data_IF_502119284114
#
_entry.id   IF_502119284114
#
_cell.length_a   1.000
_cell.length_b   1.000
_cell.length_c   1.000
_cell.angle_alpha   90.00
_cell.angle_beta   90.00
_cell.angle_gamma   90.00
#
_symmetry.space_group_name_H-M   'P 1'
#
loop_
_entity.id
_entity.type
_entity.pdbx_description
1 polymer ?
#
# COMPACT_ATOMS: atom_id res chain seq x y z
N UNK A 1 -16.69 -73.32 11.48
CA UNK A 1 -18.20 -73.27 11.61
C UNK A 1 -18.06 -71.99 11.59
N UNK A 2 -18.95 -71.11 11.11
CA UNK A 2 -18.83 -70.04 10.50
C UNK A 2 -18.56 -68.72 11.71
N UNK A 3 -18.37 -67.76 11.43
CA UNK A 3 -18.34 -66.49 11.84
C UNK A 3 -17.87 -65.37 10.86
N UNK A 4 -18.88 -64.71 9.58
CA UNK A 4 -18.63 -63.79 9.41
C UNK A 4 -18.31 -62.47 9.15
N UNK A 5 -17.85 -62.16 8.64
CA UNK A 5 -17.01 -60.75 8.06
C UNK A 5 -18.10 -59.49 7.57
N UNK A 6 -18.28 -58.48 8.53
CA UNK A 6 -19.18 -57.78 7.74
C UNK A 6 -18.45 -56.57 6.98
N UNK A 7 -18.57 -56.10 5.71
CA UNK A 7 -17.92 -55.04 5.10
C UNK A 7 -18.93 -53.74 5.61
N UNK A 8 -18.42 -52.70 6.17
CA UNK A 8 -18.76 -51.24 6.31
C UNK A 8 -18.81 -50.53 5.21
N UNK A 9 -19.55 -50.52 3.95
CA UNK A 9 -19.42 -49.35 3.53
C UNK A 9 -19.01 -47.38 4.06
N UNK A 10 -18.01 -47.07 4.06
CA UNK A 10 -17.87 -46.17 4.20
C UNK A 10 -17.90 -45.23 3.05
N UNK A 11 -19.34 -44.73 2.88
CA UNK A 11 -19.56 -43.35 2.02
C UNK A 11 -19.10 -42.24 2.42
N UNK A 12 -18.19 -41.44 2.01
CA UNK A 12 -17.42 -40.52 1.57
C UNK A 12 -18.11 -39.63 1.41
N UNK A 13 -18.89 -38.42 1.64
CA UNK A 13 -19.51 -37.77 0.89
C UNK A 13 -18.17 -36.15 1.24
N UNK A 14 -17.34 -36.07 -0.10
CA UNK A 14 -16.42 -34.49 -0.22
C UNK A 14 -17.57 -34.14 -0.41
N UNK A 15 -17.98 -32.74 0.20
CA UNK A 15 -18.23 -31.58 0.36
C UNK A 15 -17.28 -31.03 -0.39
N UNK A 16 -17.61 -30.18 -1.48
CA UNK A 16 -16.75 -29.88 -2.75
C UNK A 16 -16.31 -27.91 -2.05
N UNK A 17 -15.50 -27.94 -2.03
CA UNK A 17 -14.45 -26.44 -2.03
C UNK A 17 -13.96 -26.20 -3.49
N UNK A 18 -15.00 -25.05 -3.69
CA UNK A 18 -14.40 -24.56 -4.88
C UNK A 18 -13.13 -23.44 -4.92
N UNK A 19 -11.71 -24.01 -4.55
CA UNK A 19 -10.77 -24.03 -4.82
C UNK A 19 -10.56 -23.22 -6.31
N UNK A 20 -10.55 -21.72 -6.44
CA UNK A 20 -10.42 -21.36 -7.55
C UNK A 20 -9.26 -22.78 -8.85
N UNK A 21 -9.43 -22.92 -10.02
CA UNK A 21 -8.42 -23.42 -10.50
C UNK A 21 -7.13 -22.62 -11.10
N UNK A 22 -5.92 -22.97 -10.50
CA UNK A 22 -4.31 -22.75 -10.93
C UNK A 22 -4.34 -23.63 -12.01
N UNK A 23 -5.00 -23.67 -12.59
CA UNK A 23 -4.88 -24.21 -14.29
C UNK A 23 -3.30 -23.97 -14.64
N UNK A 24 -2.44 -24.96 -15.06
CA UNK A 24 -1.19 -24.97 -15.75
C UNK A 24 -1.36 -23.77 -16.87
N UNK A 25 -1.02 -22.98 -16.96
CA UNK A 25 -1.32 -21.87 -18.45
C UNK A 25 -0.19 -23.39 -19.46
N UNK A 26 -1.26 -23.48 -20.77
CA UNK A 26 -0.27 -24.00 -21.91
C UNK A 26 1.00 -23.46 -21.81
N UNK A 27 2.28 -24.40 -22.32
CA UNK A 27 3.02 -24.08 -22.90
C UNK A 27 3.15 -23.21 -24.10
N UNK A 28 4.04 -22.07 -24.04
CA UNK A 28 4.09 -21.17 -25.45
C UNK A 28 4.54 -21.41 -26.63
N UNK A 29 3.48 -21.19 -27.67
CA UNK A 29 3.90 -21.50 -28.88
C UNK A 29 5.05 -20.65 -29.45
N UNK A 30 5.66 -21.50 -30.02
CA UNK A 30 7.13 -20.98 -30.76
C UNK A 30 6.80 -20.10 -31.53
N UNK A 31 6.17 -20.20 -32.43
CA UNK A 31 5.34 -19.42 -33.38
C UNK A 31 5.08 -17.61 -32.63
N UNK A 32 4.60 -17.84 -31.71
CA UNK A 32 3.42 -16.74 -31.07
C UNK A 32 4.37 -15.90 -30.34
N UNK A 33 5.67 -16.59 -29.65
CA UNK A 33 6.02 -16.13 -28.92
C UNK A 33 7.88 -15.82 -28.83
N UNK A 34 8.44 -14.77 -28.99
CA UNK A 34 9.83 -14.44 -29.22
C UNK A 34 10.59 -13.72 -28.00
N UNK A 35 11.61 -14.24 -27.14
CA UNK A 35 12.41 -13.52 -26.29
C UNK A 35 13.52 -12.42 -26.98
N UNK A 36 13.56 -11.43 -26.60
CA UNK A 36 14.16 -10.35 -27.11
C UNK A 36 15.03 -9.90 -25.83
N UNK A 37 16.28 -10.48 -25.02
CA UNK A 37 17.03 -9.71 -24.41
C UNK A 37 15.90 -9.30 -23.17
N UNK A 38 15.70 -8.31 -22.57
CA UNK A 38 14.56 -7.87 -21.60
C UNK A 38 13.59 -7.98 -22.03
N UNK A 39 12.77 -8.50 -23.04
CA UNK A 39 11.32 -8.16 -23.47
C UNK A 39 10.99 -9.80 -23.83
N UNK A 40 9.77 -9.91 -23.98
CA UNK A 40 9.14 -10.81 -24.70
C UNK A 40 7.81 -10.67 -26.09
N UNK A 41 8.17 -10.76 -27.00
CA UNK A 41 7.28 -10.50 -28.03
C UNK A 41 6.11 -11.32 -28.13
N UNK A 42 4.62 -11.00 -28.04
CA UNK A 42 3.79 -12.23 -28.03
C UNK A 42 3.21 -12.03 -29.00
N UNK A 43 2.16 -12.65 -29.43
CA UNK A 43 0.94 -12.68 -30.74
C UNK A 43 -0.27 -13.01 -30.04
N UNK A 44 -1.08 -12.49 -29.29
CA UNK A 44 -1.74 -12.22 -28.49
C UNK A 44 -3.11 -13.69 -28.88
N UNK A 45 -3.31 -14.53 -28.13
CA UNK A 45 -4.30 -15.98 -28.49
C UNK A 45 -5.55 -15.97 -28.27
N UNK A 46 -6.46 -16.40 -28.26
CA UNK A 46 -7.89 -16.54 -28.17
C UNK A 46 -8.32 -16.62 -26.13
N UNK A 47 -8.34 -16.31 -25.75
CA UNK A 47 -8.82 -16.09 -24.53
C UNK A 47 -7.45 -15.40 -23.53
N UNK A 48 -6.53 -15.07 -23.75
CA UNK A 48 -5.44 -13.99 -23.31
C UNK A 48 -5.99 -12.74 -22.65
N UNK A 49 -5.68 -12.25 -21.59
CA UNK A 49 -6.03 -11.12 -21.00
C UNK A 49 -4.54 -10.13 -21.01
N UNK A 50 -4.68 -9.42 -20.60
CA UNK A 50 -3.80 -8.46 -20.39
C UNK A 50 -3.17 -9.41 -18.97
N UNK A 51 -4.07 -9.46 -17.68
CA UNK A 51 -3.67 -10.46 -16.48
C UNK A 51 -3.46 -11.58 -16.85
N UNK A 52 -3.55 -12.41 -17.66
CA UNK A 52 -3.42 -14.00 -17.83
C UNK A 52 -2.31 -13.56 -18.58
N UNK A 53 -1.41 -12.98 -19.24
CA UNK A 53 0.27 -12.63 -20.26
C UNK A 53 0.58 -11.79 -18.80
N UNK A 54 0.46 -10.76 -18.00
CA UNK A 54 1.32 -10.56 -17.14
C UNK A 54 1.54 -11.71 -15.75
N UNK A 55 0.36 -12.38 -15.56
CA UNK A 55 0.13 -13.82 -14.95
C UNK A 55 1.81 -15.15 -15.06
N UNK A 56 1.43 -14.94 -16.51
CA UNK A 56 2.06 -16.19 -17.41
C UNK A 56 3.98 -15.49 -17.56
N UNK A 57 3.97 -14.59 -17.81
CA UNK A 57 5.87 -13.58 -17.97
C UNK A 57 6.14 -12.56 -17.11
N UNK A 58 5.01 -12.11 -16.23
CA UNK A 58 5.69 -11.33 -14.76
C UNK A 58 5.33 -11.96 -14.06
N UNK A 59 5.02 -13.11 -13.75
CA UNK A 59 4.50 -14.27 -12.50
C UNK A 59 4.04 -13.43 -11.83
N UNK A 60 3.05 -12.25 -12.43
CA UNK A 60 2.40 -11.58 -11.25
C UNK A 60 1.34 -10.87 -12.07
N UNK A 61 -0.27 -11.32 -11.92
CA UNK A 61 -1.45 -11.01 -12.55
C UNK A 61 -1.72 -9.66 -12.43
N UNK A 62 -1.14 -8.76 -11.29
CA UNK A 62 -1.46 -7.83 -10.88
C UNK A 62 -1.06 -6.47 -12.01
N UNK A 63 0.27 -7.53 -12.26
CA UNK A 63 1.16 -6.41 -13.23
C UNK A 63 0.40 -6.14 -14.67
N UNK A 64 -0.49 -6.51 -15.16
CA UNK A 64 -1.55 -6.21 -16.33
C UNK A 64 -0.94 -4.83 -16.83
N UNK A 65 -0.83 -3.86 -15.98
CA UNK A 65 -0.62 -2.55 -16.28
C UNK A 65 0.54 -2.38 -16.95
N UNK A 66 1.77 -2.83 -16.71
CA UNK A 66 2.89 -2.77 -17.10
C UNK A 66 3.12 -3.34 -18.72
N UNK A 67 2.21 -3.76 -19.21
CA UNK A 67 1.98 -4.70 -19.90
C UNK A 67 1.09 -2.99 -20.99
N UNK A 68 -0.03 -2.90 -19.97
CA UNK A 68 -0.67 -1.78 -20.37
C UNK A 68 -0.37 -0.78 -20.95
N UNK A 69 0.62 -0.35 -20.04
CA UNK A 69 1.09 1.39 -20.32
C UNK A 69 2.89 0.75 -21.23
N UNK A 70 3.17 -0.04 -21.20
CA UNK A 70 4.54 -0.36 -22.25
C UNK A 70 3.86 -0.15 -23.71
N UNK A 71 2.93 -0.98 -24.05
CA UNK A 71 2.58 -1.44 -25.60
C UNK A 71 1.50 0.28 -25.67
N UNK A 72 1.36 1.23 -24.80
CA UNK A 72 -0.20 2.30 -24.91
C UNK A 72 -1.54 1.53 -25.14
N UNK A 73 -2.08 0.54 -24.48
CA UNK A 73 -3.09 0.41 -24.83
C UNK A 73 -4.26 0.30 -23.17
N UNK A 74 -5.28 -0.14 -24.03
CA UNK A 74 -6.40 -0.23 -23.15
C UNK A 74 -7.06 -1.60 -22.79
N UNK A 75 -7.15 -2.38 -23.81
CA UNK A 75 -7.82 -3.68 -24.13
C UNK A 75 -6.51 -4.65 -25.16
N UNK A 76 -6.93 -5.70 -25.24
CA UNK A 76 -6.12 -6.89 -26.66
C UNK A 76 -6.96 -7.49 -26.94
N UNK A 77 -6.91 -7.96 -28.38
CA UNK A 77 -7.72 -8.63 -29.31
C UNK A 77 -6.90 -10.18 -29.66
N UNK A 78 -7.06 -11.24 -29.75
CA UNK A 78 -6.47 -12.07 -30.54
C UNK A 78 -6.03 -11.53 -31.80
N UNK A 79 -4.22 -11.91 -31.94
CA UNK A 79 -3.84 -11.51 -33.50
C UNK A 79 -3.00 -10.26 -33.22
N UNK A 80 -3.20 -9.76 -31.82
CA UNK A 80 -2.29 -8.35 -31.13
C UNK A 80 -1.02 -9.13 -31.15
N UNK A 81 0.15 -8.23 -32.00
CA UNK A 81 1.36 -8.37 -31.22
C UNK A 81 1.84 -7.02 -30.53
N UNK A 82 2.13 -7.56 -28.95
CA UNK A 82 2.65 -6.96 -27.95
C UNK A 82 4.09 -7.49 -27.30
N UNK A 83 4.60 -6.46 -26.23
CA UNK A 83 5.57 -6.52 -26.28
C UNK A 83 5.83 -6.34 -24.47
N UNK A 84 6.32 -7.19 -24.31
CA UNK A 84 6.19 -7.14 -22.33
C UNK A 84 7.69 -6.91 -22.05
N UNK A 85 7.75 -6.11 -21.48
CA UNK A 85 9.32 -5.70 -20.54
C UNK A 85 9.76 -6.53 -19.70
N UNK A 86 10.40 -7.34 -19.35
CA UNK A 86 10.76 -8.47 -18.34
C UNK A 86 11.48 -7.36 -16.81
N UNK A 87 11.58 -6.38 -17.19
CA UNK A 87 12.38 -5.68 -16.14
C UNK A 87 11.70 -4.30 -16.14
N UNK A 88 11.76 -3.28 -15.17
CA UNK A 88 11.45 -1.79 -14.98
C UNK A 88 11.79 -1.03 -16.61
N UNK A 89 11.40 -0.17 -17.09
CA UNK A 89 10.84 0.01 -18.00
C UNK A 89 10.90 1.81 -17.88
N UNK A 90 10.27 2.07 -17.29
CA UNK A 90 10.22 3.61 -16.37
C UNK A 90 10.63 3.96 -15.58
N UNK A 91 12.35 4.35 -15.52
CA UNK A 91 13.04 4.70 -14.13
C UNK A 91 12.17 5.89 -13.48
N UNK A 92 12.31 6.11 -12.37
CA UNK A 92 11.56 7.28 -11.93
C UNK A 92 10.65 7.54 -12.27
N UNK A 93 9.80 6.55 -13.13
CA UNK A 93 8.93 7.55 -13.78
C UNK A 93 9.11 9.01 -14.28
N UNK A 94 9.74 9.24 -15.28
CA UNK A 94 10.25 10.01 -15.84
C UNK A 94 10.41 9.55 -17.01
N UNK A 95 9.85 11.07 -18.42
CA UNK A 95 9.36 11.15 -19.29
C UNK A 95 9.71 12.70 -20.13
N UNK A 96 9.80 12.68 -21.11
CA UNK A 96 10.31 14.10 -21.80
C UNK A 96 9.97 15.51 -21.25
N UNK A 97 8.84 15.15 -21.47
CA UNK A 97 8.12 16.68 -20.94
C UNK A 97 7.05 16.49 -19.00
N UNK A 98 7.58 15.33 -18.92
CA UNK A 98 6.74 15.28 -17.25
C UNK A 98 7.95 14.13 -16.42
N UNK A 99 7.43 14.10 -14.87
CA UNK A 99 8.34 13.08 -13.83
C UNK A 99 5.80 12.74 -13.23
N UNK A 100 6.77 11.31 -12.80
CA UNK A 100 5.59 10.97 -12.02
C UNK A 100 5.76 11.15 -10.73
N UNK A 101 4.26 11.55 -10.05
CA UNK A 101 4.63 11.57 -8.37
C UNK A 101 3.65 10.09 -7.79
N UNK A 102 3.80 10.28 -6.54
CA UNK A 102 2.66 9.39 -6.05
C UNK A 102 1.94 10.24 -4.67
N UNK A 103 0.72 10.04 -5.04
CA UNK A 103 0.07 10.98 -3.85
C UNK A 103 -0.45 9.78 -2.71
N UNK A 104 0.10 10.02 -1.80
CA UNK A 104 -0.09 9.33 -0.56
C UNK A 104 -1.11 9.89 0.78
N UNK A 105 -2.32 9.56 0.61
CA UNK A 105 -3.37 10.12 1.25
C UNK A 105 -3.08 10.01 2.90
N UNK A 106 -3.66 10.13 3.99
CA UNK A 106 -3.69 10.45 5.29
C UNK A 106 -4.67 10.78 5.82
N UNK A 107 -5.39 9.45 6.27
CA UNK A 107 -6.76 9.41 6.97
C UNK A 107 -6.41 9.41 8.77
N UNK A 108 -7.02 9.73 9.82
CA UNK A 108 -6.84 9.61 11.25
C UNK A 108 -8.13 8.62 12.02
N UNK A 109 -9.30 9.67 11.72
CA UNK A 109 -10.76 8.23 12.41
C UNK A 109 -11.82 8.75 11.36
N UNK A 110 -12.25 7.70 11.44
CA UNK A 110 -13.60 7.58 10.80
C UNK A 110 -14.93 7.37 11.84
N UNK A 111 -16.38 7.97 11.25
CA UNK A 111 -17.47 7.62 12.04
C UNK A 111 -18.40 7.34 10.78
N UNK A 112 -19.79 7.06 11.12
CA UNK A 112 -20.86 7.22 10.61
C UNK A 112 -21.31 8.77 9.97
N UNK A 113 -21.13 9.47 10.76
CA UNK A 113 -21.70 10.89 10.57
C UNK A 113 -20.18 11.89 11.70
N UNK A 114 -20.09 12.75 10.89
CA UNK A 114 -19.15 13.76 12.00
C UNK A 114 -19.01 14.95 11.34
N UNK A 115 -19.19 15.79 12.17
CA UNK A 115 -18.72 17.71 11.42
C UNK A 115 -17.27 17.88 12.00
N UNK A 116 -16.25 16.76 12.94
CA UNK A 116 -15.14 17.36 13.05
C UNK A 116 -14.13 16.93 11.87
N UNK A 117 -13.38 17.98 11.84
CA UNK A 117 -12.25 17.75 10.30
C UNK A 117 -11.57 16.90 10.33
N UNK A 118 -11.13 16.35 11.48
CA UNK A 118 -10.57 14.98 11.58
C UNK A 118 -10.67 13.94 11.56
N UNK A 119 -12.43 13.81 11.51
CA UNK A 119 -13.26 12.65 11.31
C UNK A 119 -13.81 12.91 10.01
N UNK A 120 -13.34 11.21 9.24
CA UNK A 120 -14.03 11.30 7.56
C UNK A 120 -14.92 10.44 8.03
N UNK A 121 -16.12 11.00 7.54
CA UNK A 121 -17.46 10.32 7.58
C UNK A 121 -17.40 8.68 6.63
N UNK A 122 -18.24 8.13 6.97
CA UNK A 122 -18.24 6.37 6.68
C UNK A 122 -18.33 6.31 4.89
N UNK A 123 -19.43 7.32 4.47
CA UNK A 123 -20.51 7.76 3.48
C UNK A 123 -19.02 8.11 2.48
N UNK A 124 -18.07 9.20 3.26
CA UNK A 124 -17.05 10.14 2.62
C UNK A 124 -16.26 9.31 2.02
N UNK A 125 -15.71 8.19 2.90
CA UNK A 125 -14.56 6.94 2.81
C UNK A 125 -15.15 6.28 1.84
N UNK A 126 -16.01 5.51 1.82
CA UNK A 126 -16.55 4.83 0.99
C UNK A 126 -16.75 5.73 -0.89
N UNK A 127 -17.55 6.73 -0.68
CA UNK A 127 -17.19 7.50 -1.83
C UNK A 127 -15.71 7.49 -2.75
N UNK A 128 -15.22 7.99 -2.03
CA UNK A 128 -13.78 8.35 -2.55
C UNK A 128 -12.78 7.01 -2.81
N UNK A 129 -13.27 5.61 -1.98
CA UNK A 129 -12.74 4.49 -2.50
C UNK A 129 -13.07 4.12 -3.80
N UNK A 130 -14.63 4.65 -4.06
CA UNK A 130 -15.51 4.35 -5.28
C UNK A 130 -14.28 4.96 -6.31
N UNK A 131 -13.99 6.43 -6.32
CA UNK A 131 -13.93 6.89 -7.09
C UNK A 131 -12.51 6.61 -7.46
N UNK A 132 -11.96 6.52 -6.89
CA UNK A 132 -10.28 5.67 -6.91
C UNK A 132 -10.37 4.38 -7.68
N UNK A 133 -11.80 3.45 -7.73
CA UNK A 133 -11.72 2.00 -8.72
C UNK A 133 -12.23 2.89 -9.48
N UNK A 134 -13.37 3.45 -9.93
CA UNK A 134 -14.05 3.88 -11.63
C UNK A 134 -12.95 4.46 -12.10
N UNK A 135 -12.08 5.78 -11.49
CA UNK A 135 -10.81 6.39 -12.23
C UNK A 135 -9.85 5.61 -12.52
N UNK A 136 -9.73 4.51 -12.17
CA UNK A 136 -8.60 3.64 -12.55
C UNK A 136 -7.24 3.56 -11.64
N UNK A 137 -7.34 4.37 -10.40
CA UNK A 137 -6.08 4.55 -9.85
C UNK A 137 -6.08 2.99 -9.07
N UNK A 138 -4.61 2.43 -9.05
CA UNK A 138 -4.15 1.58 -8.42
C UNK A 138 -3.78 2.41 -6.76
N UNK A 139 -4.06 1.58 -5.78
CA UNK A 139 -3.63 1.51 -4.63
C UNK A 139 -2.46 0.67 -4.23
N UNK A 140 -1.00 1.28 -3.89
CA UNK A 140 0.11 0.49 -4.17
C UNK A 140 0.23 0.49 -2.80
N UNK A 141 1.92 -0.52 -2.30
CA UNK A 141 2.18 -0.58 -1.09
C UNK A 141 2.95 0.68 -0.62
N UNK A 142 3.65 0.87 0.48
CA UNK A 142 4.57 1.54 0.74
C UNK A 142 6.11 0.92 0.23
N UNK A 143 6.23 -0.47 -0.37
CA UNK A 143 7.59 -1.04 -0.57
C UNK A 143 7.20 -1.09 -1.88
N UNK A 144 6.30 -1.01 -2.53
CA UNK A 144 6.22 -0.64 -3.94
C UNK A 144 6.55 1.29 -4.30
N UNK A 145 5.96 2.05 -3.55
CA UNK A 145 6.45 3.46 -3.70
C UNK A 145 8.06 3.88 -3.13
N UNK A 146 8.14 3.19 -2.63
CA UNK A 146 9.91 3.15 -2.30
C UNK A 146 10.69 2.34 -3.10
N UNK A 147 10.43 1.24 -3.72
CA UNK A 147 11.05 0.84 -4.79
C UNK A 147 10.94 1.80 -6.13
N UNK A 148 9.88 1.96 -6.48
CA UNK A 148 9.70 3.06 -7.22
C UNK A 148 10.84 4.57 -7.18
N UNK A 149 11.31 4.79 -5.44
CA UNK A 149 12.05 5.96 -5.34
C UNK A 149 13.30 5.57 -5.15
N UNK A 150 13.49 4.50 -5.41
CA UNK A 150 14.96 3.58 -5.27
C UNK A 150 15.61 3.00 -6.48
N UNK A 151 14.42 3.51 -7.71
CA UNK A 151 14.76 2.93 -9.11
C UNK A 151 14.58 1.64 -9.03
N UNK A 152 14.09 0.78 -7.75
CA UNK A 152 14.38 -1.12 -8.79
C UNK A 152 12.90 -1.19 -8.94
N UNK A 153 12.09 -0.56 -9.33
CA UNK A 153 10.50 -0.80 -8.93
C UNK A 153 9.86 0.05 -9.77
N UNK A 154 8.97 0.06 -10.73
CA UNK A 154 7.78 0.98 -11.47
C UNK A 154 6.54 0.76 -10.89
N UNK A 155 5.89 2.04 -10.40
CA UNK A 155 4.11 1.45 -10.41
C UNK A 155 3.72 2.66 -11.07
N UNK A 156 2.36 1.61 -11.56
CA UNK A 156 1.18 2.49 -12.25
C UNK A 156 1.14 4.17 -12.60
N UNK A 157 1.12 4.68 -13.52
CA UNK A 157 0.98 6.05 -13.81
C UNK A 157 -0.74 6.53 -13.15
N UNK A 158 -1.26 6.03 -12.77
CA UNK A 158 -2.14 6.65 -11.70
C UNK A 158 -2.38 5.84 -10.22
N UNK A 159 -1.05 6.03 -9.68
CA UNK A 159 -0.33 5.49 -8.36
C UNK A 159 -1.11 5.96 -7.08
N UNK A 160 -1.64 5.53 -5.83
CA UNK A 160 -1.64 5.95 -4.96
C UNK A 160 -1.43 5.30 -3.57
N UNK A 161 -1.01 5.92 -2.38
CA UNK A 161 -1.07 5.23 -1.28
C UNK A 161 -1.86 5.71 -0.16
N UNK A 162 -2.29 4.85 0.23
CA UNK A 162 -3.78 4.67 1.40
C UNK A 162 -2.80 4.41 2.90
N UNK A 163 -2.76 5.49 3.72
CA UNK A 163 -2.34 5.39 4.99
C UNK A 163 -3.53 6.44 6.13
N UNK A 164 -3.35 5.65 7.22
CA UNK A 164 -4.52 5.55 8.37
C UNK A 164 -3.64 6.01 9.34
N UNK A 165 -3.27 6.85 10.37
CA UNK A 165 -2.60 7.02 11.64
C UNK A 165 -3.31 7.22 12.64
N UNK A 166 -2.97 6.82 13.84
CA UNK A 166 -3.24 6.51 15.51
C UNK A 166 -3.23 5.42 15.74
N UNK A 167 -4.44 4.53 15.04
CA UNK A 167 -4.69 3.43 16.02
C UNK A 167 -6.30 3.33 16.27
N UNK A 168 -7.45 4.46 15.96
CA UNK A 168 -8.46 4.60 16.37
C UNK A 168 -9.26 3.39 15.77
N UNK A 169 -9.93 2.63 16.94
CA UNK A 169 -11.19 1.19 16.36
C UNK A 169 -11.89 1.71 15.34
N UNK A 170 -12.17 3.03 14.66
CA UNK A 170 -12.85 3.35 13.85
C UNK A 170 -12.26 2.90 12.40
N UNK A 171 -11.27 2.33 12.83
CA UNK A 171 -9.94 2.18 11.36
C UNK A 171 -10.52 0.49 11.23
N UNK A 172 -10.90 -0.15 12.19
CA UNK A 172 -11.14 -1.73 12.28
C UNK A 172 -12.53 -2.00 11.62
N UNK A 173 -13.40 -1.12 12.81
CA UNK A 173 -14.67 -1.33 12.29
C UNK A 173 -15.64 -0.33 10.67
N UNK A 174 -14.80 0.60 10.66
CA UNK A 174 -15.53 1.30 9.48
C UNK A 174 -14.26 1.09 7.92
N UNK A 175 -13.18 1.64 8.33
CA UNK A 175 -12.27 1.85 7.13
C UNK A 175 -12.17 0.17 6.61
N UNK A 176 -11.35 -0.32 7.36
CA UNK A 176 -11.44 -1.74 6.78
C UNK A 176 -11.98 -2.39 5.92
N UNK A 177 -13.04 -2.86 6.33
CA UNK A 177 -14.52 -3.34 5.58
C UNK A 177 -14.37 -2.88 3.92
N UNK A 178 -14.04 -1.15 4.27
CA UNK A 178 -14.39 -0.80 2.88
C UNK A 178 -13.46 -0.66 2.04
N UNK A 179 -12.17 -0.96 2.44
CA UNK A 179 -11.04 -1.25 1.90
C UNK A 179 -11.37 -2.36 1.44
N UNK A 180 -11.47 -3.63 1.94
CA UNK A 180 -12.15 -5.00 1.54
C UNK A 180 -12.76 -4.75 0.24
N UNK A 181 -14.21 -4.11 0.35
CA UNK A 181 -15.53 -4.11 -0.37
C UNK A 181 -14.50 -3.81 -1.82
N UNK A 182 -13.51 -2.70 -2.27
CA UNK A 182 -12.64 -2.39 -3.11
C UNK A 182 -11.43 -3.15 -3.49
N UNK A 183 -11.52 -4.14 -2.54
CA UNK A 183 -9.60 -4.56 -2.74
C UNK A 183 -8.65 -3.30 -2.85
N UNK A 184 -9.13 -2.84 -1.89
CA UNK A 184 -7.83 -1.80 -1.37
C UNK A 184 -6.80 -2.40 -0.19
N UNK A 185 -5.53 -2.44 -0.36
CA UNK A 185 -5.03 -2.30 1.05
C UNK A 185 -4.55 -0.60 1.21
N UNK A 186 -4.10 -0.84 2.45
CA UNK A 186 -3.82 0.53 3.45
C UNK A 186 -2.60 0.15 4.66
N UNK A 187 -1.66 1.23 4.56
CA UNK A 187 -1.27 1.10 5.55
C UNK A 187 -1.54 1.45 7.12
N UNK A 188 -1.32 1.59 8.55
CA UNK A 188 -1.59 1.97 9.31
C UNK A 188 -0.33 1.82 10.28
N UNK A 189 -0.59 3.40 10.54
CA UNK A 189 0.54 3.93 11.18
C UNK A 189 0.24 3.53 12.69
N UNK A 190 1.14 3.20 13.53
CA UNK A 190 0.29 2.89 15.26
C UNK A 190 1.33 3.81 16.07
N UNK A 191 0.78 4.64 16.83
CA UNK A 191 1.16 4.54 17.96
C UNK A 191 1.14 3.95 19.06
N UNK A 192 1.85 3.42 19.72
CA UNK A 192 1.39 2.27 20.13
C UNK A 192 0.82 2.24 21.91
N UNK A 193 1.19 2.98 22.58
CA UNK A 193 0.29 3.12 23.54
C UNK A 193 -0.84 3.71 23.70
N UNK A 194 -1.76 4.15 22.58
CA UNK A 194 -3.27 3.99 21.92
C UNK A 194 -3.70 2.86 22.02
N UNK A 195 -2.96 1.80 22.02
CA UNK A 195 -3.63 0.40 21.50
C UNK A 195 -3.82 -0.85 23.41
N UNK A 196 -4.94 -0.19 23.56
CA UNK A 196 -5.23 -0.33 24.77
C UNK A 196 -6.59 -1.28 24.71
N UNK A 197 -7.03 -1.62 23.72
CA UNK A 197 -8.61 -2.58 23.01
C UNK A 197 -9.80 -1.73 23.93
N UNK A 198 -9.88 -0.60 24.16
CA UNK A 198 -10.78 0.17 24.40
C UNK A 198 -11.61 0.65 23.43
N UNK A 199 -13.09 0.82 24.19
CA UNK A 199 -14.39 1.26 23.02
C UNK A 199 -13.59 2.27 22.21
N UNK A 200 -13.11 2.84 22.17
CA UNK A 200 -12.37 4.17 21.07
C UNK A 200 -11.22 3.76 20.70
N UNK A 201 -10.24 2.70 20.81
CA UNK A 201 -8.94 2.34 20.16
C UNK A 201 -9.30 1.08 20.00
N UNK A 202 -8.18 0.26 19.15
CA UNK A 202 -7.89 -0.55 18.43
C UNK A 202 -7.34 -2.23 20.03
N UNK A 203 -8.06 -3.18 19.50
CA UNK A 203 -6.71 -4.23 20.37
C UNK A 203 -5.76 -4.63 19.76
N UNK A 204 -4.74 -4.91 20.45
CA UNK A 204 -3.25 -6.17 19.42
C UNK A 204 -4.12 -7.14 18.64
N UNK A 205 -5.28 -7.62 19.19
CA UNK A 205 -6.05 -8.90 18.08
C UNK A 205 -6.65 -8.21 16.97
N UNK A 206 -7.26 -7.08 17.08
CA UNK A 206 -7.74 -6.28 16.30
C UNK A 206 -7.04 -6.21 15.26
N UNK A 207 -5.67 -5.59 15.33
CA UNK A 207 -4.49 -4.89 14.98
C UNK A 207 -3.76 -6.52 13.60
N UNK A 208 -3.77 -7.38 14.56
CA UNK A 208 -3.62 -8.86 14.07
C UNK A 208 -4.11 -9.15 13.39
N UNK A 209 -5.39 -9.33 13.20
CA UNK A 209 -6.47 -9.68 12.58
C UNK A 209 -6.50 -8.86 11.19
N UNK A 210 -6.42 -7.37 11.41
CA UNK A 210 -5.96 -6.76 10.08
C UNK A 210 -4.94 -6.85 8.90
N UNK A 211 -3.66 -7.32 10.17
CA UNK A 211 -2.55 -7.45 9.20
C UNK A 211 -2.53 -8.62 8.96
N UNK A 212 -2.78 -9.63 9.09
CA UNK A 212 -2.83 -11.03 8.72
C UNK A 212 -4.13 -10.99 7.53
N UNK A 213 -4.97 -10.31 7.33
CA UNK A 213 -5.73 -9.93 5.84
C UNK A 213 -5.24 -8.76 5.07
N UNK A 214 -3.72 -8.58 5.06
CA UNK A 214 -3.01 -7.17 4.18
C UNK A 214 -2.78 -5.95 4.48
N UNK A 215 -3.53 -5.56 5.76
CA UNK A 215 -3.12 -4.24 6.09
C UNK A 215 -1.97 -3.94 6.30
N UNK A 216 -1.39 -3.18 5.96
CA UNK A 216 0.51 -2.97 6.40
C UNK A 216 0.58 -2.24 7.79
N UNK A 217 1.21 -2.53 8.66
CA UNK A 217 1.40 -2.02 9.92
C UNK A 217 2.53 -1.29 10.17
N UNK A 218 2.50 -0.14 10.35
CA UNK A 218 4.21 0.57 10.42
C UNK A 218 4.12 1.59 11.72
N UNK A 219 4.88 2.13 12.16
CA UNK A 219 5.64 2.89 13.26
C UNK A 219 4.87 4.37 13.40
N UNK A 220 4.19 4.64 14.28
CA UNK A 220 3.81 6.10 14.49
C UNK A 220 4.32 6.44 16.12
N UNK A 221 5.53 6.22 16.21
CA UNK A 221 6.14 6.02 17.56
C UNK A 221 5.79 6.06 18.79
N UNK A 222 5.53 5.78 20.17
CA UNK A 222 5.54 5.42 21.08
C UNK A 222 3.64 6.24 21.93
N UNK A 223 4.11 7.44 21.87
CA UNK A 223 3.34 8.55 23.28
C UNK A 223 2.66 9.21 21.84
N UNK A 224 2.90 9.40 20.80
CA UNK A 224 2.55 10.45 19.64
C UNK A 224 3.20 11.79 20.09
N UNK A 225 4.20 11.88 20.62
CA UNK A 225 5.26 12.87 20.96
C UNK A 225 5.68 13.85 19.38
N UNK A 226 5.24 15.22 19.88
CA UNK A 226 6.56 15.94 18.24
C UNK A 226 7.58 16.08 18.63
N UNK A 227 8.17 15.37 17.41
CA UNK A 227 9.85 14.56 17.62
C UNK A 227 10.36 15.61 17.32
N UNK A 228 10.21 16.81 16.84
CA UNK A 228 11.22 17.81 15.96
C UNK A 228 11.29 18.71 17.21
N UNK A 229 10.67 18.80 18.34
CA UNK A 229 10.87 20.18 19.21
C UNK A 229 10.88 19.54 20.42
N UNK A 230 11.88 20.03 21.61
CA UNK A 230 12.39 19.86 23.06
C UNK A 230 10.94 20.11 23.48
N UNK A 231 10.63 19.61 24.40
CA UNK A 231 9.56 20.35 25.65
C UNK A 231 9.90 21.01 25.95
N UNK A 232 9.35 22.20 26.38
CA UNK A 232 9.50 23.40 27.53
C UNK A 232 9.99 22.89 29.10
N UNK A 233 11.28 23.24 28.95
CA UNK A 233 12.36 23.06 30.31
C UNK A 233 13.05 22.02 30.00
N UNK A 234 12.92 20.99 29.04
CA UNK A 234 13.44 19.96 28.70
C UNK A 234 14.48 20.13 28.49
N UNK A 235 16.10 19.32 28.81
CA UNK A 235 17.19 19.53 28.76
C UNK A 235 17.34 18.66 27.40
N UNK A 236 18.58 18.96 26.14
CA UNK A 236 19.34 18.42 24.90
C UNK A 236 19.19 17.07 25.24
N UNK A 237 20.05 16.66 26.51
CA UNK A 237 20.26 14.85 26.95
C UNK A 237 18.91 14.54 27.30
N UNK A 238 18.18 14.66 27.69
CA UNK A 238 16.78 14.05 27.96
C UNK A 238 15.42 14.31 26.68
N UNK A 239 15.83 15.11 25.88
CA UNK A 239 15.18 15.10 24.68
C UNK A 239 15.64 13.79 23.79
N UNK A 240 17.25 13.81 23.49
CA UNK A 240 17.69 12.80 22.86
C UNK A 240 17.42 11.18 23.68
N UNK A 241 17.62 11.13 24.76
CA UNK A 241 16.81 9.83 25.22
C UNK A 241 15.93 9.68 24.75
N UNK A 242 14.90 10.52 25.22
CA UNK A 242 13.22 10.36 24.83
C UNK A 242 13.16 10.26 23.01
N UNK A 243 13.71 10.95 22.61
CA UNK A 243 13.75 10.45 21.05
C UNK A 243 13.98 9.05 20.62
N UNK A 244 15.15 8.44 21.46
CA UNK A 244 16.11 7.06 21.31
C UNK A 244 14.59 6.10 21.53
N UNK A 245 14.06 6.44 22.88
CA UNK A 245 12.74 5.85 22.98
C UNK A 245 11.34 5.64 22.09
N UNK A 246 11.09 6.64 22.15
CA UNK A 246 10.21 7.03 21.16
C UNK A 246 9.98 6.14 19.63
N UNK A 247 11.49 6.08 19.28
CA UNK A 247 11.67 5.65 17.72
C UNK A 247 12.34 4.08 17.81
N UNK A 248 12.54 3.80 18.93
CA UNK A 248 13.37 2.26 19.03
C UNK A 248 12.08 1.14 19.21
N UNK A 249 11.39 1.57 20.69
CA UNK A 249 10.19 0.88 21.20
C UNK A 249 8.95 0.36 20.22
N UNK A 250 8.72 1.08 19.28
CA UNK A 250 7.29 0.52 18.38
C UNK A 250 7.49 -0.22 17.69
N UNK A 251 8.74 -0.57 17.36
CA UNK A 251 9.50 -1.77 16.46
C UNK A 251 9.43 -3.10 17.01
N UNK A 252 9.87 -3.28 18.77
CA UNK A 252 9.91 -4.14 19.64
C UNK A 252 8.80 -3.92 19.82
N UNK A 253 7.71 -3.24 19.96
CA UNK A 253 5.93 -3.45 20.38
C UNK A 253 5.46 -4.06 19.21
N UNK A 254 5.72 -3.97 18.56
CA UNK A 254 4.39 -4.38 17.16
C UNK A 254 5.34 -5.63 16.47
N UNK A 255 6.65 -5.81 16.86
CA UNK A 255 6.85 -7.22 16.33
C UNK A 255 6.48 -8.30 17.33
N UNK A 256 6.63 -7.75 18.96
CA UNK A 256 6.42 -8.50 20.21
C UNK A 256 4.54 -8.89 19.59
N UNK A 257 3.67 -8.08 19.91
CA UNK A 257 2.40 -8.30 19.52
C UNK A 257 2.06 -9.16 18.45
N UNK A 258 2.55 -8.73 17.13
CA UNK A 258 1.76 -9.01 15.75
C UNK A 258 3.11 -10.17 15.33
N UNK A 259 3.94 -10.09 15.53
CA UNK A 259 5.31 -10.89 14.67
C UNK A 259 5.59 -9.84 13.30
N UNK A 260 5.43 -8.62 13.15
CA UNK A 260 6.05 -8.02 11.98
C UNK A 260 6.43 -6.80 12.38
N UNK A 261 7.68 -6.81 11.81
CA UNK A 261 8.75 -5.74 11.57
C UNK A 261 8.16 -4.85 11.13
N UNK A 262 8.42 -3.20 11.62
CA UNK A 262 7.99 -2.17 10.71
C UNK A 262 9.52 -1.69 10.23
N UNK A 263 9.07 -1.02 8.58
CA UNK A 263 10.54 -0.26 8.42
C UNK A 263 9.96 1.42 8.02
N UNK A 264 8.81 1.90 8.31
CA UNK A 264 7.98 3.33 7.80
C UNK A 264 8.15 3.68 9.03
N UNK A 265 8.09 5.28 9.56
CA UNK A 265 7.76 5.95 10.58
C UNK A 265 6.53 7.23 9.91
N UNK A 266 5.29 7.13 10.30
CA UNK A 266 4.61 8.32 10.16
C UNK A 266 5.34 9.31 11.38
N UNK A 267 5.75 10.65 11.45
CA UNK A 267 6.18 11.50 12.03
C UNK A 267 4.75 12.30 12.78
N UNK A 268 4.93 12.39 14.33
CA UNK A 268 3.71 12.85 14.59
C UNK A 268 3.70 14.54 14.34
N UNK A 269 2.33 14.85 13.63
CA UNK A 269 2.37 16.14 13.53
C UNK A 269 3.22 16.36 12.37
N UNK A 270 3.59 15.19 11.61
CA UNK A 270 4.73 15.71 10.77
C UNK A 270 6.01 16.56 10.93
N UNK A 271 6.54 16.57 12.21
CA UNK A 271 7.63 17.47 12.14
C UNK A 271 8.91 16.18 12.72
N UNK A 272 9.65 16.96 12.05
CA UNK A 272 11.06 16.44 11.94
C UNK A 272 11.86 17.53 12.36
N UNK A 273 13.82 16.68 12.52
CA UNK A 273 14.74 17.99 12.36
C UNK A 273 15.76 16.83 11.76
N UNK A 274 16.86 17.36 11.89
CA UNK A 274 18.38 17.01 11.45
C UNK A 274 18.20 15.47 12.32
N UNK A 275 18.38 15.29 13.52
CA UNK A 275 18.62 14.34 15.08
C UNK A 275 17.83 13.53 14.76
N UNK A 276 16.86 13.85 14.69
CA UNK A 276 15.45 12.99 14.12
C UNK A 276 15.83 12.12 13.13
N UNK A 277 15.87 12.44 11.90
CA UNK A 277 16.35 11.64 10.96
C UNK A 277 18.05 10.69 10.72
N UNK A 278 18.35 11.59 11.63
CA UNK A 278 19.82 10.35 11.92
C UNK A 278 19.54 9.30 12.76
N UNK A 279 18.60 9.26 13.42
CA UNK A 279 18.33 8.56 14.40
C UNK A 279 17.37 7.34 13.92
N UNK A 280 16.36 7.77 13.05
CA UNK A 280 15.54 6.88 11.93
C UNK A 280 17.19 6.20 11.28
N UNK A 281 17.57 6.92 10.63
CA UNK A 281 18.41 6.00 9.99
C UNK A 281 19.57 4.71 10.71
N UNK A 282 19.87 5.00 11.94
CA UNK A 282 20.83 4.71 12.96
C UNK A 282 19.79 2.87 13.17
N UNK A 283 18.69 3.01 13.61
CA UNK A 283 17.55 2.48 13.72
C UNK A 283 17.10 1.34 12.53
N UNK A 284 17.42 1.77 11.25
CA UNK A 284 17.05 0.94 10.00
C UNK A 284 15.74 1.50 9.76
N UNK A 285 14.84 2.23 9.81
CA UNK A 285 13.71 2.37 9.04
C UNK A 285 14.48 3.12 7.38
N UNK A 286 13.38 2.53 6.66
CA UNK A 286 13.81 2.76 5.40
C UNK A 286 13.31 3.83 4.35
N UNK A 287 12.00 4.46 5.72
CA UNK A 287 11.62 5.90 4.87
C UNK A 287 10.51 6.57 5.85
N UNK A 288 10.22 7.58 6.04
CA UNK A 288 9.56 8.47 7.27
C UNK A 288 8.61 9.55 6.36
N UNK A 289 7.47 9.70 7.18
CA UNK A 289 6.69 10.45 6.26
C UNK A 289 5.93 12.21 7.24
N UNK A 290 6.07 13.17 6.70
CA UNK A 290 5.35 14.40 6.75
C UNK A 290 3.66 14.20 6.88
N UNK A 291 3.54 15.76 6.78
CA UNK A 291 2.06 15.87 6.54
C UNK A 291 1.96 17.16 5.21
N UNK A 292 3.43 16.99 5.24
CA UNK A 292 3.55 18.42 3.56
C UNK A 292 2.49 18.27 2.52
N UNK A 293 1.40 18.40 2.00
CA UNK A 293 0.20 18.16 0.34
C UNK A 293 1.19 18.59 -0.58
N UNK A 294 1.75 17.46 -0.98
CA UNK A 294 2.33 17.47 -2.54
C UNK A 294 2.32 15.65 -3.02
N UNK A 295 2.60 15.65 -4.18
CA UNK A 295 3.74 14.34 -4.20
C UNK A 295 4.46 14.06 -4.17
N UNK A 296 4.22 12.62 -4.51
CA UNK A 296 5.99 12.30 -3.79
C UNK A 296 6.78 11.29 -5.24
N UNK A 297 7.66 12.46 -5.97
CA UNK A 297 8.53 11.97 -7.10
C UNK A 297 9.86 11.29 -6.65
N UNK A 298 10.64 10.47 -7.33
CA UNK A 298 11.43 9.30 -6.96
C UNK A 298 12.70 10.51 -5.90
N UNK A 299 12.92 11.36 -6.48
CA UNK A 299 14.05 12.51 -6.27
C UNK A 299 13.46 13.06 -5.35
N UNK A 300 12.76 12.95 -4.04
CA UNK A 300 12.65 13.28 -2.24
C UNK A 300 12.84 12.84 -1.58
N UNK A 301 13.77 13.16 -0.80
CA UNK A 301 14.35 12.07 0.27
C UNK A 301 13.75 11.51 1.11
N UNK A 302 13.68 10.26 1.34
CA UNK A 302 13.12 8.99 1.81
C UNK A 302 12.69 9.03 3.61
N UNK A 303 12.96 9.77 3.88
CA UNK A 303 12.68 10.30 5.19
C UNK A 303 12.00 11.50 5.58
N UNK A 304 11.47 12.07 4.55
CA UNK A 304 10.59 13.42 4.44
C UNK A 304 9.75 13.44 3.07
N UNK A 305 8.63 12.18 3.14
CA UNK A 305 7.94 11.83 2.19
C UNK A 305 6.82 13.02 2.21
N UNK A 306 6.22 13.26 1.45
CA UNK A 306 4.83 14.17 1.46
C UNK A 306 3.74 13.23 1.48
N UNK A 307 2.52 13.86 2.81
CA UNK A 307 1.07 12.96 2.57
C UNK A 307 -0.06 13.89 2.57
N UNK A 308 -0.70 13.61 1.77
CA UNK A 308 -1.79 14.83 1.78
C UNK A 308 -3.55 14.30 2.79
N UNK A 309 -2.75 14.81 4.04
CA UNK A 309 -4.33 14.80 5.00
C UNK A 309 -5.62 15.17 4.40
N UNK A 310 -6.61 14.59 4.61
CA UNK A 310 -7.85 14.24 4.11
C UNK A 310 -8.81 14.29 5.60
N UNK A 311 -9.30 15.40 5.16
CA UNK A 311 -10.36 16.16 6.55
C UNK A 311 -11.60 15.84 6.34
N UNK A 312 -12.83 15.46 7.30
CA UNK A 312 -13.79 15.00 7.19
C UNK A 312 -15.01 16.23 6.32
N UNK A 313 -14.43 17.61 5.82
CA UNK A 313 -15.10 18.35 5.08
C UNK A 313 -14.62 18.52 3.46
N UNK A 314 -13.80 17.56 3.85
CA UNK A 314 -13.08 17.15 1.98
C UNK A 314 -14.20 17.01 1.21
N UNK A 315 -14.79 17.51 0.24
CA UNK A 315 -15.63 16.86 -0.84
C UNK A 315 -14.96 16.23 -1.66
N UNK A 316 -15.94 15.78 -2.79
CA UNK A 316 -15.67 14.01 -3.35
C UNK A 316 -14.62 15.32 -4.62
N UNK A 317 -15.03 15.95 -5.13
CA UNK A 317 -14.47 16.76 -5.99
C UNK A 317 -13.01 17.43 -5.54
N UNK A 318 -12.46 17.94 -4.93
CA UNK A 318 -11.35 18.46 -4.05
C UNK A 318 -10.56 17.43 -3.52
N UNK A 319 -11.20 15.68 -3.01
CA UNK A 319 -10.84 14.88 -3.21
C UNK A 319 -9.80 14.25 -4.39
N UNK A 320 -10.66 14.22 -5.08
CA UNK A 320 -10.24 14.19 -6.82
C UNK A 320 -8.59 15.13 -7.30
N UNK A 321 -9.13 16.44 -7.03
CA UNK A 321 -7.99 17.30 -7.63
C UNK A 321 -6.88 17.09 -6.24
N UNK A 322 -6.98 16.66 -5.81
CA UNK A 322 -5.63 16.12 -5.13
C UNK A 322 -4.85 15.01 -4.99
N UNK A 323 -5.73 13.90 -6.42
CA UNK A 323 -4.73 12.83 -6.76
C UNK A 323 -4.02 13.09 -8.20
N UNK A 324 -3.37 13.84 -8.42
CA UNK A 324 -2.33 14.85 -9.37
C UNK A 324 -1.35 13.40 -8.66
N UNK A 325 -1.01 12.88 -10.30
CA UNK A 325 0.26 12.09 -10.30
C UNK A 325 0.76 12.00 -11.59
N UNK A 326 1.17 13.21 -11.54
CA UNK A 326 2.37 14.05 -12.79
C UNK A 326 2.32 15.13 -12.63
N UNK A 327 3.48 16.19 -12.66
CA UNK A 327 3.96 16.81 -12.96
C UNK A 327 4.44 17.26 -14.34
N UNK A 328 3.92 18.62 -14.73
CA UNK A 328 4.75 18.92 -16.37
C UNK A 328 5.90 20.07 -15.72
N UNK A 329 7.53 19.62 -15.82
CA UNK A 329 8.04 20.66 -16.05
C UNK A 329 9.14 20.05 -17.05
N UNK A 330 9.53 21.08 -18.01
CA UNK A 330 10.45 20.88 -19.35
C UNK A 330 11.81 20.69 -18.28
N UNK A 331 12.23 19.51 -18.22
CA UNK A 331 13.84 18.94 -18.17
C UNK A 331 14.74 19.53 -19.18
N UNK A 332 15.00 20.79 -19.01
CA UNK A 332 15.77 21.62 -19.76
C UNK A 332 17.45 21.32 -18.91
#
# INVERSE_FOLDING_TARGET
MNLRFVILLLVILASGCATGSGGVLPPDDPDKVSYVGDYVAVVVQPGDSLASLAARYLHDSSRDWVIAEFNNLSDIASGDEIIIPLKPFKRGGLAPDRYQTVTVLSYHHFAEKSTDRMIVSQESFDAQMRLLKEKGYRVITLDQLFDFMDFTGDVPEKSVVITIDDGWRSTYDIAFPILKKYGFTATLFLYTQLITGGSKTLSWDQVREMADQGLDIQGHTISHRNLGQQNSGESLEAYYIALERELAEPARIIEQKIGRKIRYLAYPYGDTNSLVIALIKKLGYRGAFTVVRDGNPFFLSNYRLNRAMIYGDADLARFEKNLGTSNRKALR
#
